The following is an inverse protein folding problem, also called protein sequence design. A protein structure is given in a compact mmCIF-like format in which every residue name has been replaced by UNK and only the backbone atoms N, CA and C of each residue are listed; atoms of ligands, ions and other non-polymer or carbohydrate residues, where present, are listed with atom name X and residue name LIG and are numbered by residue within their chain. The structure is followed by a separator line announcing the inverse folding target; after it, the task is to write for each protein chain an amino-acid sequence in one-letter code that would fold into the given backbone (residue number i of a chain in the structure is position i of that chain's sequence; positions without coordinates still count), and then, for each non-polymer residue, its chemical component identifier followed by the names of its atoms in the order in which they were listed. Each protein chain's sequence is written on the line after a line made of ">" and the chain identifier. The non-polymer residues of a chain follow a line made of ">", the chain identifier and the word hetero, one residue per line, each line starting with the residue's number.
data_IF_231737278530
#
_entry.id   IF_231737278530
#
_cell.length_a   1.000
_cell.length_b   1.000
_cell.length_c   1.000
_cell.angle_alpha   90.00
_cell.angle_beta   90.00
_cell.angle_gamma   90.00
#
_symmetry.space_group_name_H-M   'P 1'
#
loop_
_entity.id
_entity.type
_entity.pdbx_description
1 polymer ?
#
# COMPACT_ATOMS: atom_id res chain seq x y z
N UNK A 1 -9.23 -25.26 -10.82
CA UNK A 1 -9.87 -26.11 -9.37
C UNK A 1 -10.83 -25.45 -9.31
N UNK A 2 -12.01 -25.96 -9.09
CA UNK A 2 -13.42 -25.54 -8.91
C UNK A 2 -13.46 -26.34 -7.30
N UNK A 3 -13.40 -24.83 -6.37
CA UNK A 3 -13.93 -25.12 -4.90
C UNK A 3 -15.38 -25.69 -4.81
N UNK A 4 -15.46 -26.85 -4.37
CA UNK A 4 -16.71 -27.35 -4.38
C UNK A 4 -16.94 -26.74 -3.25
N UNK A 5 -18.38 -26.57 -3.26
CA UNK A 5 -19.74 -25.50 -2.01
C UNK A 5 -19.46 -27.02 -1.29
N UNK A 6 -18.89 -26.61 -0.05
CA UNK A 6 -19.37 -27.81 1.23
C UNK A 6 -20.84 -27.72 1.66
N UNK A 7 -20.95 -29.15 1.50
CA UNK A 7 -22.77 -29.71 2.03
C UNK A 7 -23.55 -28.83 2.89
N UNK A 8 -22.66 -28.41 3.97
CA UNK A 8 -23.17 -27.65 4.90
C UNK A 8 -23.28 -26.45 4.26
N UNK A 9 -22.74 -25.44 3.49
CA UNK A 9 -23.24 -24.62 2.93
C UNK A 9 -23.70 -23.84 2.06
N UNK A 10 -24.23 -25.45 1.26
CA UNK A 10 -25.08 -25.79 -0.03
C UNK A 10 -26.58 -24.90 0.01
N UNK A 11 -27.10 -24.97 1.35
CA UNK A 11 -28.47 -24.07 1.42
C UNK A 11 -28.32 -22.55 1.29
N UNK A 12 -27.39 -22.01 1.65
CA UNK A 12 -27.06 -20.87 1.51
C UNK A 12 -26.87 -20.10 -0.14
N UNK A 13 -25.88 -20.81 -0.18
CA UNK A 13 -25.42 -20.87 -1.79
C UNK A 13 -26.70 -20.88 -2.70
N UNK A 14 -28.03 -21.66 -2.49
CA UNK A 14 -28.81 -21.53 -3.10
C UNK A 14 -30.23 -20.62 -2.88
N UNK A 15 -29.63 -20.39 -1.61
CA UNK A 15 -30.54 -19.10 -1.16
C UNK A 15 -29.89 -17.93 -1.67
N UNK A 16 -28.58 -17.44 -2.06
CA UNK A 16 -28.53 -16.36 -2.70
C UNK A 16 -28.76 -16.38 -4.07
N UNK A 17 -28.78 -17.62 -4.42
CA UNK A 17 -28.91 -18.00 -5.82
C UNK A 17 -30.65 -17.12 -6.07
N UNK A 18 -31.49 -18.14 -5.08
CA UNK A 18 -32.64 -17.24 -4.78
C UNK A 18 -33.13 -15.79 -5.22
N UNK A 19 -32.71 -15.01 -4.07
CA UNK A 19 -32.24 -14.11 -4.00
C UNK A 19 -31.81 -13.12 -5.10
N UNK A 20 -31.01 -13.20 -6.15
CA UNK A 20 -30.40 -12.93 -7.27
C UNK A 20 -31.42 -12.91 -8.60
N UNK A 21 -32.02 -13.87 -8.26
CA UNK A 21 -33.18 -13.88 -9.71
C UNK A 21 -34.39 -13.64 -8.94
N UNK A 22 -34.42 -12.97 -7.77
CA UNK A 22 -36.06 -12.49 -7.62
C UNK A 22 -36.21 -10.84 -8.26
N UNK A 23 -37.12 -10.93 -9.23
CA UNK A 23 -37.35 -9.25 -10.42
C UNK A 23 -37.63 -8.36 -8.71
N UNK A 24 -37.75 -8.09 -7.54
CA UNK A 24 -37.43 -7.21 -6.58
C UNK A 24 -35.66 -6.26 -6.41
N UNK A 25 -35.23 -7.65 -6.80
CA UNK A 25 -33.76 -7.11 -6.43
C UNK A 25 -32.75 -7.11 -7.50
N UNK A 26 -33.42 -7.42 -8.97
CA UNK A 26 -32.56 -7.15 -10.48
C UNK A 26 -32.67 -5.96 -10.71
N UNK A 27 -33.05 -4.85 -10.25
CA UNK A 27 -32.56 -3.30 -10.32
C UNK A 27 -32.03 -2.76 -9.21
N UNK A 28 -31.60 -3.37 -8.29
CA UNK A 28 -30.37 -2.87 -7.34
C UNK A 28 -29.18 -3.08 -7.86
N UNK A 29 -28.52 -2.05 -7.90
CA UNK A 29 -27.11 -2.01 -7.76
C UNK A 29 -26.35 -2.93 -7.53
N UNK A 30 -25.35 -3.85 -8.31
CA UNK A 30 -24.48 -4.70 -7.74
C UNK A 30 -23.82 -5.07 -6.58
N UNK A 31 -23.47 -3.49 -6.31
CA UNK A 31 -22.69 -3.22 -4.86
C UNK A 31 -23.21 -3.70 -3.86
N UNK A 32 -24.88 -3.23 -3.78
CA UNK A 32 -25.73 -4.06 -2.67
C UNK A 32 -25.76 -5.22 -2.56
N UNK A 33 -25.64 -5.58 -3.99
CA UNK A 33 -26.06 -7.02 -3.88
C UNK A 33 -25.20 -8.02 -3.54
N UNK A 34 -23.54 -7.47 -3.67
CA UNK A 34 -22.26 -8.26 -3.39
C UNK A 34 -22.30 -7.84 -1.84
N UNK A 35 -22.54 -7.10 -1.36
CA UNK A 35 -22.81 -6.47 0.23
C UNK A 35 -23.85 -6.58 1.18
N UNK A 36 -24.85 -7.24 0.44
CA UNK A 36 -26.16 -8.01 1.27
C UNK A 36 -25.61 -9.57 1.19
N UNK A 37 -25.02 -10.31 0.14
CA UNK A 37 -24.68 -11.57 0.72
C UNK A 37 -23.32 -11.89 1.15
N UNK A 38 -22.33 -10.98 1.52
CA UNK A 38 -21.52 -10.64 2.45
C UNK A 38 -22.03 -10.54 3.85
N UNK A 39 -23.25 -10.07 4.12
CA UNK A 39 -23.66 -9.88 5.01
C UNK A 39 -24.68 -11.28 5.66
N UNK A 40 -24.98 -11.82 4.49
CA UNK A 40 -25.56 -13.44 4.81
C UNK A 40 -23.84 -14.17 5.32
N UNK A 41 -22.86 -14.13 5.06
CA UNK A 41 -22.16 -15.09 5.15
C UNK A 41 -21.73 -15.80 4.25
N UNK A 42 -21.55 -15.29 3.08
CA UNK A 42 -20.93 -16.04 1.86
C UNK A 42 -19.97 -14.86 1.62
N UNK A 43 -18.41 -15.72 0.96
CA UNK A 43 -17.35 -15.13 0.53
C UNK A 43 -17.74 -14.27 -0.90
N UNK A 44 -16.81 -13.95 -0.99
CA UNK A 44 -16.16 -13.30 -2.13
C UNK A 44 -16.26 -14.40 -3.65
N UNK A 45 -15.38 -15.38 -3.45
CA UNK A 45 -15.83 -16.62 -4.42
C UNK A 45 -16.85 -17.14 -4.14
N UNK A 46 -17.89 -17.33 -3.47
CA UNK A 46 -19.07 -17.96 -3.62
C UNK A 46 -20.37 -16.81 -4.31
N UNK A 47 -20.23 -15.72 -4.00
CA UNK A 47 -20.69 -14.56 -4.23
C UNK A 47 -20.57 -14.21 -6.23
N UNK A 48 -19.41 -14.63 -6.64
CA UNK A 48 -19.18 -14.36 -7.75
C UNK A 48 -19.14 -15.70 -8.68
N UNK A 49 -19.03 -16.97 -7.89
CA UNK A 49 -20.07 -18.40 -8.30
C UNK A 49 -21.48 -18.18 -8.65
N UNK A 50 -22.17 -17.44 -7.51
CA UNK A 50 -23.78 -17.59 -7.20
C UNK A 50 -24.39 -16.29 -8.55
N UNK A 51 -23.45 -15.15 -8.84
CA UNK A 51 -24.04 -14.19 -9.41
C UNK A 51 -24.01 -15.15 -11.03
N UNK A 52 -22.64 -15.89 -11.73
CA UNK A 52 -22.57 -16.34 -12.71
C UNK A 52 -23.63 -17.20 -12.60
N UNK A 53 -24.17 -18.04 -11.96
CA UNK A 53 -25.20 -19.02 -12.11
C UNK A 53 -26.85 -18.62 -12.03
N UNK A 54 -27.03 -17.57 -11.42
CA UNK A 54 -27.71 -17.09 -11.45
C UNK A 54 -28.48 -16.13 -12.87
N UNK A 55 -27.48 -15.43 -13.27
CA UNK A 55 -27.05 -14.81 -14.64
C UNK A 55 -27.49 -15.76 -15.96
N UNK A 56 -27.07 -17.53 -15.56
CA UNK A 56 -27.14 -18.18 -16.41
C UNK A 56 -28.09 -18.75 -16.78
N UNK A 57 -28.93 -18.52 -15.87
CA UNK A 57 -30.43 -18.84 -15.86
C UNK A 57 -30.94 -20.53 -16.01
N UNK A 58 -30.03 -21.09 -14.88
CA UNK A 58 -30.32 -22.19 -14.47
C UNK A 58 -31.15 -22.20 -13.00
N UNK A 59 -32.45 -22.58 -13.27
CA UNK A 59 -33.47 -22.53 -12.09
C UNK A 59 -33.25 -24.21 -11.88
N UNK A 60 -33.08 -24.82 -10.57
CA UNK A 60 -33.49 -26.37 -10.17
C UNK A 60 -35.16 -26.17 -10.50
N UNK A 61 -35.79 -26.87 -11.63
CA UNK A 61 -37.01 -26.91 -11.24
C UNK A 61 -37.01 -28.62 -10.64
N UNK A 62 -38.05 -28.56 -9.46
CA UNK A 62 -37.83 -29.80 -8.88
C UNK A 62 -39.30 -30.18 -9.56
N UNK A 63 -39.14 -31.37 -10.19
CA UNK A 63 -39.91 -31.98 -10.73
C UNK A 63 -40.76 -33.06 -9.88
N UNK A 64 -42.07 -32.23 -10.30
CA UNK A 64 -43.13 -32.77 -9.41
C UNK A 64 -43.33 -34.09 -9.58
N UNK A 65 -43.73 -35.35 -8.82
CA UNK A 65 -44.01 -36.56 -9.07
C UNK A 65 -45.85 -36.38 -9.91
N UNK A 66 -46.03 -36.97 -10.78
CA UNK A 66 -47.05 -37.04 -11.62
C UNK A 66 -47.56 -38.20 -11.24
N UNK A 67 -49.00 -38.18 -10.35
CA UNK A 67 -49.82 -39.18 -10.22
C UNK A 67 -50.37 -39.51 -11.32
N UNK A 68 -50.35 -40.85 -11.51
CA UNK A 68 -51.12 -41.43 -12.55
C UNK A 68 -52.12 -42.81 -12.15
N UNK A 69 -53.62 -42.54 -12.05
CA UNK A 69 -54.40 -43.07 -11.96
C UNK A 69 -54.90 -44.14 -12.97
N UNK A 70 -55.80 -44.94 -12.60
CA UNK A 70 -56.52 -46.12 -13.67
C UNK A 70 -55.54 -46.92 -14.36
N UNK A 71 -55.93 -48.53 -14.05
CA UNK A 71 -57.52 -49.01 -14.32
C UNK A 71 -57.74 -50.32 -13.65
N UNK A 72 -59.42 -50.65 -14.02
CA UNK A 72 -59.98 -51.52 -13.13
C UNK A 72 -59.78 -52.76 -13.64
N UNK A 73 -59.58 -53.56 -12.52
CA UNK A 73 -60.43 -55.22 -12.74
C UNK A 73 -61.07 -55.72 -11.67
N UNK A 74 -62.28 -56.02 -11.86
CA UNK A 74 -63.43 -56.82 -11.29
C UNK A 74 -63.17 -58.47 -10.99
N UNK A 75 -63.22 -58.78 -9.90
CA UNK A 75 -63.18 -60.02 -9.80
C UNK A 75 -63.88 -60.25 -8.38
N UNK A 76 -65.49 -60.59 -9.20
CA UNK A 76 -66.18 -61.59 -7.92
C UNK A 76 -65.80 -63.09 -7.37
N UNK A 77 -66.54 -62.94 -6.08
CA UNK A 77 -65.94 -64.34 -5.36
C UNK A 77 -64.78 -64.67 -4.65
N UNK A 78 -65.11 -65.20 -3.56
CA UNK A 78 -65.72 -65.76 -2.60
C UNK A 78 -65.76 -65.00 -1.18
N UNK A 79 -67.12 -65.09 -0.69
CA UNK A 79 -67.30 -64.70 0.99
C UNK A 79 -66.62 -66.19 1.62
N UNK A 80 -66.08 -66.07 2.22
CA UNK A 80 -65.87 -67.45 3.09
C UNK A 80 -65.61 -67.22 5.03
N UNK A 81 -67.24 -66.66 5.21
CA UNK A 81 -67.13 -66.18 6.44
C UNK A 81 -66.76 -67.67 7.82
N UNK A 82 -65.06 -67.33 8.09
CA UNK A 82 -64.91 -68.41 9.20
C UNK A 82 -65.19 -67.87 10.40
N UNK A 83 -66.16 -67.94 11.48
CA UNK A 83 -66.29 -67.71 12.55
C UNK A 83 -64.87 -68.08 13.07
N UNK A 84 -64.97 -67.40 14.03
CA UNK A 84 -62.89 -67.69 14.13
C UNK A 84 -62.99 -68.55 16.12
N UNK A 85 -62.15 -69.39 16.48
CA UNK A 85 -62.75 -70.03 17.48
C UNK A 85 -62.39 -69.00 19.24
N UNK A 86 -63.43 -69.26 19.86
CA UNK A 86 -63.48 -68.74 21.21
C UNK A 86 -62.07 -68.60 21.60
N UNK A 87 -61.69 -67.17 21.89
CA UNK A 87 -60.18 -67.43 23.00
C UNK A 87 -60.42 -67.52 23.94
N UNK A 88 -59.17 -68.55 24.42
CA UNK A 88 -59.23 -69.06 25.93
C UNK A 88 -58.89 -68.23 26.71
N UNK A 89 -59.87 -68.10 28.05
CA UNK A 89 -59.57 -67.13 28.98
C UNK A 89 -58.35 -66.68 29.94
N UNK A 90 -57.97 -65.75 29.55
CA UNK A 90 -56.74 -65.34 30.09
C UNK A 90 -56.84 -65.40 31.69
N UNK A 91 -56.22 -66.47 32.46
CA UNK A 91 -55.79 -66.51 33.91
C UNK A 91 -55.40 -65.28 34.27
N UNK A 92 -55.36 -64.85 35.63
CA UNK A 92 -54.58 -64.39 36.46
C UNK A 92 -53.08 -64.74 36.40
N UNK A 93 -52.95 -66.06 36.58
CA UNK A 93 -51.45 -66.69 35.92
C UNK A 93 -50.93 -66.21 34.99
N UNK A 94 -51.29 -65.89 33.98
CA UNK A 94 -50.98 -65.76 32.19
C UNK A 94 -50.53 -64.44 32.11
N UNK A 95 -51.04 -63.64 33.41
CA UNK A 95 -50.52 -62.02 33.64
C UNK A 95 -49.12 -62.52 34.51
N UNK A 96 -49.04 -63.27 35.43
CA UNK A 96 -47.95 -63.43 36.13
C UNK A 96 -47.49 -63.73 35.28
N UNK A 97 -47.25 -65.00 34.00
CA UNK A 97 -46.35 -65.53 33.53
C UNK A 97 -46.12 -64.62 32.31
N UNK A 98 -46.64 -63.50 31.94
CA UNK A 98 -46.27 -62.14 31.39
C UNK A 98 -45.42 -61.31 31.69
N UNK A 99 -45.77 -60.78 33.15
CA UNK A 99 -44.93 -60.01 34.11
C UNK A 99 -43.82 -60.45 33.98
N UNK A 100 -43.21 -61.83 34.61
CA UNK A 100 -42.12 -62.67 34.70
C UNK A 100 -41.30 -62.97 33.34
N UNK A 101 -42.09 -62.92 32.48
CA UNK A 101 -41.52 -63.27 30.93
C UNK A 101 -41.37 -61.95 30.27
N UNK A 102 -41.68 -61.07 30.53
CA UNK A 102 -41.38 -59.41 30.00
C UNK A 102 -40.29 -59.10 30.92
N UNK A 103 -40.38 -59.69 32.33
CA UNK A 103 -39.22 -58.76 33.60
C UNK A 103 -37.71 -59.47 32.61
N UNK A 104 -38.25 -60.64 32.07
CA UNK A 104 -36.82 -61.86 31.91
C UNK A 104 -36.34 -60.87 30.99
N UNK A 105 -37.43 -60.94 29.70
CA UNK A 105 -36.61 -60.31 28.04
C UNK A 105 -36.22 -58.56 28.38
N UNK A 106 -37.01 -57.80 29.77
CA UNK A 106 -36.59 -56.68 29.78
C UNK A 106 -34.85 -56.60 30.24
N UNK A 107 -34.86 -57.35 31.52
CA UNK A 107 -33.60 -57.45 31.89
C UNK A 107 -32.32 -58.23 30.74
N UNK A 108 -32.73 -59.01 30.43
CA UNK A 108 -32.11 -59.77 29.28
C UNK A 108 -31.53 -58.55 28.32
N UNK A 109 -32.35 -57.46 27.50
CA UNK A 109 -32.32 -56.42 26.89
C UNK A 109 -31.02 -55.21 27.36
N UNK A 110 -31.58 -55.13 28.93
CA UNK A 110 -30.98 -53.96 29.34
C UNK A 110 -29.03 -54.56 30.23
N UNK A 111 -29.12 -55.68 29.93
CA UNK A 111 -27.51 -56.51 30.12
C UNK A 111 -27.01 -56.48 28.98
N UNK A 112 -27.91 -57.01 28.07
CA UNK A 112 -27.12 -56.65 26.45
C UNK A 112 -26.73 -54.81 26.09
N UNK A 113 -27.07 -54.35 26.63
CA UNK A 113 -27.52 -52.71 26.37
C UNK A 113 -26.27 -52.24 27.44
N UNK A 114 -25.92 -52.81 28.23
CA UNK A 114 -25.00 -52.61 29.50
C UNK A 114 -23.80 -53.21 28.87
N UNK A 115 -23.88 -54.16 28.73
CA UNK A 115 -22.44 -54.44 28.26
C UNK A 115 -21.83 -54.77 26.93
N UNK A 116 -22.67 -54.67 26.43
CA UNK A 116 -21.87 -54.65 24.48
C UNK A 116 -22.73 -53.30 23.98
N UNK A 117 -23.53 -52.30 24.29
CA UNK A 117 -24.30 -51.18 23.59
C UNK A 117 -23.55 -49.79 24.12
N UNK A 118 -23.28 -49.66 25.22
CA UNK A 118 -22.88 -48.51 26.09
C UNK A 118 -21.55 -48.59 25.55
N UNK A 119 -20.07 -49.78 26.14
CA UNK A 119 -19.19 -49.00 25.57
C UNK A 119 -18.78 -49.17 24.07
N UNK A 120 -19.90 -49.30 23.04
CA UNK A 120 -19.83 -49.28 21.89
C UNK A 120 -20.35 -47.79 21.40
N UNK A 121 -21.27 -46.82 22.24
CA UNK A 121 -21.75 -45.57 21.87
C UNK A 121 -21.76 -44.62 23.15
N UNK A 122 -20.42 -44.80 23.92
CA UNK A 122 -20.20 -43.86 24.67
C UNK A 122 -18.32 -43.76 24.42
N UNK A 123 -18.27 -43.56 22.85
CA UNK A 123 -17.08 -43.04 22.81
C UNK A 123 -16.10 -41.72 23.76
N UNK A 124 -14.76 -41.71 23.76
CA UNK A 124 -14.29 -40.61 24.50
C UNK A 124 -14.60 -39.59 24.01
N UNK A 125 -16.12 -38.81 24.05
CA UNK A 125 -16.44 -37.26 24.13
C UNK A 125 -15.07 -36.05 24.93
N UNK A 126 -14.84 -36.83 25.95
CA UNK A 126 -13.96 -36.30 26.88
C UNK A 126 -12.76 -35.97 25.96
N UNK A 127 -12.51 -36.62 24.61
CA UNK A 127 -10.98 -36.36 24.56
C UNK A 127 -11.19 -35.10 23.47
N UNK A 128 -11.90 -35.29 22.78
CA UNK A 128 -11.93 -34.36 21.84
C UNK A 128 -13.13 -32.96 22.23
N UNK A 129 -13.14 -32.93 23.55
CA UNK A 129 -13.81 -31.82 24.38
C UNK A 129 -12.21 -31.05 24.69
N UNK A 130 -11.54 -32.39 25.34
CA UNK A 130 -10.25 -31.51 25.70
C UNK A 130 -9.31 -30.70 25.00
N UNK A 131 -9.06 -31.55 23.82
CA UNK A 131 -8.28 -31.18 22.13
C UNK A 131 -9.21 -29.54 22.10
N UNK A 132 -10.36 -29.42 21.84
CA UNK A 132 -11.03 -28.03 21.79
C UNK A 132 -10.51 -27.33 22.52
N UNK A 133 -11.05 -27.34 24.16
CA UNK A 133 -10.29 -26.71 25.26
C UNK A 133 -9.23 -26.26 24.75
N UNK A 134 -8.03 -27.32 24.77
CA UNK A 134 -7.00 -26.93 24.49
C UNK A 134 -6.61 -26.16 23.32
N UNK A 135 -7.17 -26.00 22.28
CA UNK A 135 -6.93 -25.37 21.15
C UNK A 135 -7.67 -24.17 21.18
N UNK A 136 -9.04 -23.77 22.05
CA UNK A 136 -9.38 -22.28 22.77
C UNK A 136 -8.19 -21.76 23.15
N UNK A 137 -7.53 -22.03 24.26
CA UNK A 137 -6.71 -22.00 24.69
C UNK A 137 -5.64 -21.34 24.30
N UNK A 138 -5.20 -22.21 23.39
CA UNK A 138 -3.75 -21.53 22.53
C UNK A 138 -4.17 -20.56 21.37
N UNK A 139 -5.81 -20.60 20.93
CA UNK A 139 -5.57 -19.88 20.29
C UNK A 139 -6.15 -18.50 21.29
N UNK A 140 -6.51 -18.13 22.52
CA UNK A 140 -6.29 -17.18 23.44
C UNK A 140 -5.04 -16.62 23.42
N UNK A 141 -4.30 -17.67 24.39
CA UNK A 141 -2.51 -17.31 23.98
C UNK A 141 -2.03 -16.81 22.82
N UNK A 142 -2.61 -17.21 21.64
CA UNK A 142 -2.16 -16.40 20.29
C UNK A 142 -3.23 -14.55 20.35
N UNK A 143 -4.08 -14.73 20.89
CA UNK A 143 -4.51 -13.73 20.75
C UNK A 143 -4.07 -12.68 22.21
N UNK A 144 -3.75 -13.07 22.81
CA UNK A 144 -2.78 -12.06 24.07
C UNK A 144 -1.80 -11.41 23.36
N UNK A 145 -0.83 -12.71 22.69
CA UNK A 145 0.35 -12.11 22.12
C UNK A 145 0.17 -11.37 20.95
N UNK A 146 -0.50 -11.40 20.30
CA UNK A 146 -0.98 -10.43 18.80
C UNK A 146 -1.32 -9.25 19.28
N UNK A 147 -2.88 -8.98 20.66
CA UNK A 147 -2.77 -7.96 21.41
C UNK A 147 -1.76 -7.41 21.97
N UNK A 148 -1.02 -8.10 22.87
CA UNK A 148 0.35 -7.35 23.03
C UNK A 148 1.17 -6.56 22.23
N UNK A 149 1.34 -7.43 20.95
CA UNK A 149 2.33 -6.99 19.72
C UNK A 149 1.46 -6.21 19.25
N UNK A 150 -0.01 -5.65 18.77
CA UNK A 150 -0.35 -4.70 18.46
C UNK A 150 -0.73 -3.51 19.38
N UNK A 151 -0.61 -3.34 20.51
CA UNK A 151 -0.36 -2.38 22.37
C UNK A 151 1.14 -1.86 22.06
N UNK A 152 2.28 -2.98 21.68
CA UNK A 152 3.63 -2.42 21.45
C UNK A 152 3.41 -1.27 20.23
N UNK A 153 3.23 -2.71 18.99
CA UNK A 153 3.42 -1.83 17.73
C UNK A 153 2.71 -0.08 17.70
N UNK A 154 1.14 -0.06 18.33
CA UNK A 154 0.55 1.34 18.29
C UNK A 154 1.79 2.16 19.15
N UNK A 155 2.50 2.01 20.61
CA UNK A 155 2.97 2.93 21.10
C UNK A 155 4.55 3.25 20.42
N UNK A 156 4.75 2.28 19.79
CA UNK A 156 6.01 2.76 18.90
C UNK A 156 5.84 3.52 17.29
N UNK A 157 4.78 3.30 17.49
CA UNK A 157 3.88 3.85 16.11
C UNK A 157 3.48 5.78 16.68
N UNK A 158 3.32 5.59 17.89
CA UNK A 158 3.15 6.75 17.99
C UNK A 158 4.30 7.82 18.43
N UNK A 159 5.58 6.67 18.95
CA UNK A 159 6.82 7.20 19.47
C UNK A 159 7.55 7.83 17.90
N UNK A 160 7.54 7.16 17.22
CA UNK A 160 8.26 7.12 15.86
C UNK A 160 7.12 8.27 14.96
N UNK A 161 6.10 8.59 15.28
CA UNK A 161 5.07 9.88 14.85
C UNK A 161 5.25 11.07 15.25
N UNK A 162 5.72 11.25 16.56
CA UNK A 162 6.17 12.04 17.64
C UNK A 162 7.79 12.87 17.52
N UNK A 163 8.31 11.45 16.92
CA UNK A 163 9.85 12.03 16.80
C UNK A 163 9.78 12.71 14.96
N UNK A 164 9.03 12.18 13.70
CA UNK A 164 8.75 13.04 13.27
C UNK A 164 8.29 13.91 13.07
N UNK A 165 7.25 14.41 14.00
CA UNK A 165 6.77 15.95 14.38
C UNK A 165 8.22 16.54 14.58
N UNK A 166 8.87 16.14 15.61
CA UNK A 166 10.30 16.97 16.51
C UNK A 166 10.63 16.99 15.22
N UNK A 167 11.19 16.09 14.28
CA UNK A 167 11.93 16.32 12.86
C UNK A 167 11.80 17.22 12.15
N UNK A 168 9.82 17.55 11.89
CA UNK A 168 9.35 18.35 10.82
C UNK A 168 9.44 19.82 11.83
N UNK A 169 9.30 20.29 12.73
CA UNK A 169 9.51 20.97 13.38
C UNK A 169 11.20 21.92 13.29
N UNK A 170 12.01 21.13 13.73
CA UNK A 170 13.47 21.40 13.35
C UNK A 170 13.67 21.88 12.09
N UNK A 171 12.96 21.00 11.12
CA UNK A 171 13.50 21.41 9.15
C UNK A 171 12.48 22.60 9.11
N UNK A 172 11.47 23.08 10.01
CA UNK A 172 10.51 24.25 9.83
C UNK A 172 11.78 25.48 9.96
N UNK A 173 12.15 25.29 11.68
CA UNK A 173 12.96 26.48 12.24
C UNK A 173 14.28 26.63 10.93
N UNK A 174 14.54 25.44 11.02
CA UNK A 174 15.88 25.61 9.55
C UNK A 174 15.97 26.38 8.69
N UNK A 175 14.42 26.08 7.74
CA UNK A 175 14.07 26.51 6.88
C UNK A 175 13.58 27.97 7.12
N UNK A 176 13.29 28.48 8.24
CA UNK A 176 13.20 29.85 8.81
C UNK A 176 14.09 30.49 8.62
N UNK A 177 14.97 30.26 9.37
CA UNK A 177 16.56 30.71 9.47
C UNK A 177 16.85 30.75 8.23
N UNK A 178 17.20 29.75 7.05
CA UNK A 178 18.15 30.01 6.07
C UNK A 178 17.23 30.99 5.18
N UNK A 179 15.79 31.03 5.58
CA UNK A 179 15.01 32.41 4.47
C UNK A 179 15.19 33.53 4.95
N UNK A 180 15.36 33.81 6.13
CA UNK A 180 15.69 34.81 7.23
C UNK A 180 17.11 35.26 6.66
N UNK A 181 18.39 34.18 6.67
CA UNK A 181 19.71 34.25 6.35
C UNK A 181 19.45 34.78 4.30
N UNK A 182 18.73 33.78 3.73
CA UNK A 182 18.65 34.42 2.28
C UNK A 182 18.32 35.85 1.88
N UNK A 183 17.51 36.35 2.74
CA UNK A 183 16.78 37.87 2.65
C UNK A 183 18.18 38.79 3.38
N UNK A 184 18.40 38.32 4.72
CA UNK A 184 19.68 39.31 4.93
C UNK A 184 20.88 39.06 3.61
N UNK A 185 21.08 38.25 3.20
CA UNK A 185 22.46 38.08 1.78
C UNK A 185 22.07 38.96 1.37
N UNK A 186 20.70 39.15 0.55
CA UNK A 186 20.27 39.74 -0.54
C UNK A 186 19.87 40.78 -0.19
N UNK A 187 19.60 41.45 1.06
CA UNK A 187 19.44 42.92 1.64
C UNK A 187 21.10 43.18 1.44
N UNK A 188 22.28 42.58 2.13
CA UNK A 188 23.79 42.98 1.73
C UNK A 188 24.38 42.90 0.37
N UNK A 189 23.93 42.43 -0.58
CA UNK A 189 23.98 42.29 -1.74
C UNK A 189 23.61 43.75 -2.39
N UNK A 190 22.30 44.25 -2.02
CA UNK A 190 21.84 45.42 -2.90
C UNK A 190 22.81 46.58 -1.85
N UNK A 191 22.98 46.27 -0.81
CA UNK A 191 23.76 47.40 0.05
C UNK A 191 25.10 47.63 -1.04
N UNK A 192 25.13 46.30 -0.96
CA UNK A 192 27.21 46.13 -1.66
C UNK A 192 27.27 46.63 -3.39
N UNK A 193 26.23 46.26 -4.15
CA UNK A 193 25.66 47.03 -5.25
C UNK A 193 25.22 48.48 -5.22
N UNK A 194 24.89 48.74 -4.23
CA UNK A 194 24.73 50.50 -4.09
C UNK A 194 26.07 50.86 -3.74
N UNK A 195 26.86 50.37 -3.06
CA UNK A 195 28.62 50.81 -2.58
C UNK A 195 29.19 50.97 -4.28
N UNK A 196 29.07 49.83 -5.21
CA UNK A 196 29.95 49.40 -5.70
C UNK A 196 29.81 50.44 -6.93
N UNK A 197 28.36 50.65 -6.70
CA UNK A 197 28.09 52.04 -8.41
C UNK A 197 28.14 53.22 -7.54
N UNK A 198 28.47 53.75 -6.57
CA UNK A 198 29.00 54.87 -5.86
C UNK A 198 30.77 54.99 -6.07
N UNK A 199 30.97 53.64 -5.99
CA UNK A 199 32.42 53.68 -6.44
C UNK A 199 32.65 53.89 -7.57
N UNK A 200 32.26 52.83 -8.46
CA UNK A 200 32.23 53.19 -10.15
C UNK A 200 32.24 54.39 -10.81
N UNK A 201 31.16 55.57 -10.51
CA UNK A 201 31.11 57.06 -10.72
C UNK A 201 31.98 57.51 -10.06
N UNK A 202 32.51 57.32 -8.28
CA UNK A 202 33.90 57.69 -8.31
C UNK A 202 34.91 57.18 -9.18
N UNK A 203 34.75 56.22 -9.35
CA UNK A 203 36.26 55.35 -10.20
C UNK A 203 35.74 56.58 -11.80
N UNK A 204 34.88 56.38 -12.06
CA UNK A 204 34.58 57.16 -13.61
C UNK A 204 34.80 58.89 -13.45
N UNK A 205 34.31 59.26 -12.30
CA UNK A 205 34.65 60.91 -11.65
C UNK A 205 36.46 60.83 -11.82
N UNK A 206 37.04 59.81 -10.97
CA UNK A 206 39.07 59.73 -10.95
C UNK A 206 39.47 59.84 -11.79
N UNK A 207 39.06 58.80 -12.93
CA UNK A 207 39.47 58.77 -14.42
C UNK A 207 39.39 60.19 -15.63
N UNK A 208 38.42 60.70 -15.41
CA UNK A 208 37.64 61.65 -16.30
C UNK A 208 38.75 62.96 -15.61
N UNK A 209 38.87 62.72 -14.10
CA UNK A 209 39.80 64.11 -13.74
C UNK A 209 41.37 63.76 -14.20
N UNK A 210 41.76 62.26 -13.90
CA UNK A 210 42.84 61.86 -14.58
C UNK A 210 43.41 62.20 -15.79
N UNK A 211 42.75 61.86 -16.90
CA UNK A 211 42.43 62.14 -18.45
C UNK A 211 42.70 63.40 -18.14
N UNK A 212 41.47 64.46 -17.86
CA UNK A 212 42.02 66.19 -18.28
C UNK A 212 42.92 66.20 -17.40
N UNK A 213 43.76 65.98 -16.27
CA UNK A 213 45.05 66.48 -15.81
C UNK A 213 45.83 66.44 -16.56
N UNK A 214 46.17 64.99 -16.75
CA UNK A 214 47.36 64.52 -17.61
C UNK A 214 47.05 64.89 -19.25
N UNK A 215 46.11 64.86 -19.67
CA UNK A 215 46.15 64.96 -20.92
C UNK A 215 46.64 66.33 -21.31
N UNK A 216 47.15 67.25 -20.86
CA UNK A 216 47.83 68.47 -20.93
C UNK A 216 49.49 68.28 -20.22
N UNK A 217 49.86 66.72 -19.45
CA UNK A 217 51.20 66.93 -19.04
C UNK A 217 51.89 66.58 -20.26
N UNK A 218 52.84 67.47 -19.83
CA UNK A 218 54.09 67.08 -22.04
C UNK A 218 54.65 65.60 -21.51
N UNK A 219 54.45 64.80 -20.01
CA UNK A 219 54.87 63.33 -20.20
C UNK A 219 54.05 62.40 -21.11
N UNK A 220 52.58 63.04 -21.21
CA UNK A 220 51.75 62.17 -22.40
C UNK A 220 51.88 62.18 -23.34
N UNK A 221 52.13 63.10 -23.72
CA UNK A 221 52.91 63.71 -24.99
C UNK A 221 53.98 62.93 -25.26
N UNK A 222 54.97 63.42 -24.59
CA UNK A 222 56.08 62.81 -25.04
C UNK A 222 56.10 61.32 -25.14
N UNK A 223 55.20 60.90 -24.26
CA UNK A 223 55.13 58.72 -24.35
C UNK A 223 54.19 58.69 -25.40
N UNK A 224 53.06 59.95 -26.36
CA UNK A 224 52.96 59.09 -27.25
C UNK A 224 53.17 59.60 -28.58
N UNK A 225 54.25 60.87 -28.74
CA UNK A 225 55.55 61.05 -29.52
C UNK A 225 56.38 59.99 -29.60
N UNK A 226 56.83 59.72 -28.25
CA UNK A 226 57.47 58.20 -28.23
C UNK A 226 57.46 57.03 -28.18
N UNK A 227 56.08 56.44 -27.97
CA UNK A 227 55.30 55.63 -29.41
C UNK A 227 55.11 55.48 -30.33
N UNK A 228 54.70 57.08 -30.96
CA UNK A 228 54.52 57.01 -32.70
C UNK A 228 56.01 57.35 -32.86
N UNK A 229 56.89 57.64 -32.89
CA UNK A 229 58.81 56.78 -32.84
C UNK A 229 59.29 55.55 -32.60
N UNK A 230 58.90 55.26 -31.76
CA UNK A 230 59.42 53.84 -31.22
C UNK A 230 58.03 52.63 -32.63
N UNK A 231 56.76 52.92 -32.41
CA UNK A 231 56.26 52.66 -33.72
C UNK A 231 56.04 52.79 -35.26
N UNK A 232 57.66 53.69 -35.25
CA UNK A 232 57.76 54.35 -36.81
C UNK A 232 59.32 53.50 -36.80
N UNK A 233 59.77 53.22 -35.63
CA UNK A 233 61.07 52.77 -35.59
C UNK A 233 60.75 50.84 -35.74
N UNK A 234 59.84 50.56 -34.71
CA UNK A 234 59.32 49.27 -35.02
C UNK A 234 58.66 48.86 -36.62
N UNK A 235 57.86 49.81 -37.12
CA UNK A 235 58.13 49.91 -38.48
C UNK A 235 58.42 49.81 -39.65
N UNK A 236 60.23 50.49 -39.36
CA UNK A 236 61.39 50.26 -39.33
C UNK A 236 62.20 49.43 -39.83
N UNK A 237 61.97 49.05 -38.19
CA UNK A 237 62.97 47.79 -37.74
C UNK A 237 61.88 46.53 -38.22
N UNK A 238 60.96 46.30 -38.39
CA UNK A 238 60.15 45.45 -38.53
C UNK A 238 60.61 45.09 -40.53
N UNK A 239 60.95 45.68 -41.17
CA UNK A 239 61.65 45.67 -42.56
C UNK A 239 62.71 45.26 -42.69
N UNK A 240 63.60 45.15 -41.25
CA UNK A 240 65.27 44.68 -40.81
C UNK A 240 65.11 43.56 -40.03
N UNK A 241 64.11 42.95 -39.87
CA UNK A 241 64.55 41.63 -39.01
C UNK A 241 63.78 40.23 -39.57
N UNK A 242 64.31 39.47 -40.53
CA UNK A 242 63.93 38.22 -40.98
C UNK A 242 64.82 37.91 -39.51
N UNK A 243 64.17 36.29 -39.72
CA UNK A 243 64.59 35.50 -38.83
C UNK A 243 64.90 34.95 -38.04
N UNK A 244 63.77 34.13 -36.98
CA UNK A 244 64.23 32.56 -35.77
C UNK A 244 63.52 33.08 -34.11
N UNK A 245 63.65 32.06 -33.79
CA UNK A 245 62.34 31.71 -32.97
C UNK A 245 62.86 31.58 -31.18
N UNK A 246 62.03 32.89 -30.85
CA UNK A 246 61.21 31.83 -29.36
C UNK A 246 61.96 30.99 -28.33
N UNK A 247 61.62 31.27 -27.05
CA UNK A 247 61.38 30.94 -25.96
C UNK A 247 61.10 31.87 -24.86
N UNK A 248 60.10 31.27 -24.04
CA UNK A 248 59.55 33.02 -23.24
C UNK A 248 60.17 32.72 -21.71
N UNK A 249 60.39 33.74 -20.98
CA UNK A 249 60.42 33.40 -19.33
C UNK A 249 58.68 33.75 -18.96
N UNK A 250 58.25 33.09 -17.25
CA UNK A 250 58.08 33.73 -16.66
C UNK A 250 58.04 34.80 -16.29
N UNK A 251 56.50 35.07 -15.63
CA UNK A 251 55.99 36.41 -14.81
C UNK A 251 54.74 35.90 -13.76
N UNK A 252 54.47 37.14 -12.99
CA UNK A 252 53.69 36.40 -12.34
C UNK A 252 52.38 36.86 -12.12
N UNK A 253 51.15 36.40 -11.71
CA UNK A 253 49.70 36.40 -11.97
C UNK A 253 49.23 35.25 -10.99
N UNK A 254 48.63 36.31 -9.69
CA UNK A 254 47.65 34.28 -9.03
C UNK A 254 46.16 34.64 -9.81
N UNK A 255 46.16 33.89 -10.64
CA UNK A 255 44.84 34.23 -11.75
C UNK A 255 44.07 32.59 -10.68
N UNK A 256 42.90 32.06 -11.33
CA UNK A 256 42.05 30.99 -10.07
C UNK A 256 42.72 29.48 -10.31
N UNK A 257 43.75 29.45 -10.31
CA UNK A 257 44.68 28.65 -9.93
C UNK A 257 44.77 27.71 -8.89
N UNK A 258 44.89 28.75 -8.05
CA UNK A 258 45.02 28.48 -6.48
C UNK A 258 44.53 28.09 -5.68
N UNK A 259 43.31 27.30 -6.16
CA UNK A 259 42.52 26.04 -5.59
C UNK A 259 43.12 25.02 -5.31
N UNK A 260 43.49 23.94 -4.70
CA UNK A 260 44.47 23.37 -5.06
C UNK A 260 43.14 22.14 -5.66
N UNK A 261 43.27 21.57 -6.40
CA UNK A 261 42.49 20.22 -7.23
C UNK A 261 42.09 19.22 -6.19
N UNK A 262 40.84 18.49 -6.11
CA UNK A 262 40.33 17.78 -5.07
C UNK A 262 41.13 16.74 -5.59
N UNK A 263 41.84 16.43 -6.74
CA UNK A 263 42.71 14.94 -6.66
C UNK A 263 44.31 15.48 -6.42
N UNK A 264 44.44 16.32 -6.05
CA UNK A 264 46.27 16.93 -5.22
C UNK A 264 45.72 16.46 -3.40
N UNK A 265 44.44 17.03 -3.18
CA UNK A 265 43.67 17.00 -1.78
C UNK A 265 43.64 15.30 -1.60
N UNK A 266 43.26 14.38 -2.37
CA UNK A 266 42.98 13.10 -1.73
C UNK A 266 44.80 12.57 -2.54
N UNK A 267 45.09 12.96 -3.15
CA UNK A 267 46.39 12.38 -3.00
C UNK A 267 47.69 12.57 -1.90
N UNK A 268 47.64 13.50 -1.18
CA UNK A 268 48.17 14.03 0.15
C UNK A 268 47.64 12.96 1.15
N UNK A 269 46.09 12.71 1.09
CA UNK A 269 45.77 11.86 1.97
C UNK A 269 46.24 10.26 1.95
N UNK A 270 46.92 9.49 2.72
CA UNK A 270 47.50 8.54 2.96
C UNK A 270 46.51 7.58 3.51
N UNK A 271 45.30 7.42 2.59
CA UNK A 271 44.75 6.08 2.78
C UNK A 271 45.37 4.82 2.50
N UNK A 272 45.28 4.42 2.60
CA UNK A 272 45.79 2.54 3.16
C UNK A 272 44.65 2.21 1.60
N UNK A 273 45.45 1.56 0.85
CA UNK A 273 44.94 1.08 -0.18
C UNK A 273 44.48 -0.57 0.52
N UNK A 274 43.29 -0.30 -0.27
CA UNK A 274 42.45 -2.04 -0.28
C UNK A 274 42.09 -1.96 -1.71
N UNK A 275 43.00 -3.34 -1.81
CA UNK A 275 42.15 -4.12 -3.23
C UNK A 275 41.44 -3.61 -4.02
N UNK A 276 41.48 -3.25 -5.38
CA UNK A 276 41.06 -3.53 -6.34
C UNK A 276 40.33 -4.85 -6.49
N UNK A 277 38.98 -4.67 -6.78
CA UNK A 277 37.70 -5.10 -7.06
C UNK A 277 36.33 -5.03 -7.39
N UNK A 278 35.71 -3.81 -6.84
CA UNK A 278 34.35 -3.67 -6.67
C UNK A 278 34.22 -2.23 -7.45
N UNK A 279 33.33 -1.75 -8.31
CA UNK A 279 33.14 -0.88 -8.68
C UNK A 279 31.54 -0.68 -7.90
N UNK A 280 31.59 0.71 -6.91
CA UNK A 280 30.29 1.00 -6.23
C UNK A 280 29.52 1.39 -7.59
N UNK A 281 27.65 0.56 -6.89
CA UNK A 281 26.76 0.48 -7.44
C UNK A 281 26.56 1.98 -8.28
N UNK A 282 26.71 2.93 -7.87
CA UNK A 282 26.38 4.17 -8.38
C UNK A 282 26.70 4.21 -9.60
N UNK A 283 28.09 4.00 -9.97
CA UNK A 283 28.61 4.13 -11.09
C UNK A 283 27.94 3.27 -12.39
N UNK A 284 27.66 1.95 -12.22
CA UNK A 284 27.31 0.88 -12.68
C UNK A 284 25.53 1.42 -13.52
N UNK A 285 25.06 2.38 -12.59
CA UNK A 285 23.93 2.85 -13.33
C UNK A 285 23.90 3.80 -14.41
N UNK A 286 25.04 4.32 -14.16
CA UNK A 286 25.38 5.58 -15.09
C UNK A 286 25.42 5.21 -16.57
N UNK A 287 26.63 4.30 -17.03
CA UNK A 287 26.90 3.47 -17.94
C UNK A 287 26.13 2.84 -19.02
N UNK A 288 25.35 2.82 -18.42
CA UNK A 288 24.06 1.23 -18.48
C UNK A 288 23.00 2.52 -19.43
N UNK A 289 23.02 4.11 -19.30
CA UNK A 289 21.99 5.06 -20.08
C UNK A 289 22.59 5.57 -20.91
N UNK A 290 23.35 5.18 -21.58
CA UNK A 290 24.46 5.97 -22.85
C UNK A 290 23.61 4.76 -24.09
N UNK A 291 23.25 3.91 -24.24
CA UNK A 291 22.95 3.21 -25.36
C UNK A 291 21.34 2.59 -25.61
N UNK A 292 20.44 3.85 -24.98
CA UNK A 292 18.57 3.37 -25.82
C UNK A 292 18.24 4.82 -25.51
N UNK A 293 18.17 5.64 -26.63
CA UNK A 293 17.38 6.20 -27.04
C UNK A 293 16.04 6.20 -27.14
N UNK A 294 14.90 5.80 -26.18
CA UNK A 294 13.46 5.84 -25.83
C UNK A 294 12.90 5.59 -24.99
N UNK A 295 12.10 6.73 -24.67
CA UNK A 295 11.02 6.09 -23.36
C UNK A 295 11.67 5.31 -22.41
N UNK A 296 11.57 6.19 -21.33
CA UNK A 296 12.73 6.11 -19.87
C UNK A 296 11.55 7.08 -18.83
N UNK A 297 10.38 7.40 -18.76
CA UNK A 297 9.87 7.88 -17.33
C UNK A 297 10.40 6.48 -16.02
N UNK A 298 10.66 7.20 -14.90
CA UNK A 298 11.08 6.19 -14.12
C UNK A 298 9.55 5.85 -13.43
N UNK A 299 9.98 4.27 -12.71
CA UNK A 299 8.70 3.63 -12.46
C UNK A 299 7.84 4.44 -11.07
N UNK A 300 8.73 4.74 -10.06
CA UNK A 300 8.07 6.09 -9.67
C UNK A 300 6.80 7.06 -9.83
N UNK A 301 7.28 7.48 -10.84
CA UNK A 301 5.91 8.41 -12.05
C UNK A 301 4.76 7.80 -12.16
N UNK A 302 5.19 6.27 -13.38
CA UNK A 302 3.97 6.09 -13.41
C UNK A 302 2.82 5.12 -12.28
N UNK A 303 3.60 4.96 -10.90
CA UNK A 303 2.71 4.51 -9.54
C UNK A 303 1.53 5.73 -9.43
N UNK A 304 2.59 6.93 -9.61
CA UNK A 304 1.80 7.85 -9.34
C UNK A 304 0.43 8.49 -9.98
N UNK A 305 0.89 8.21 -11.78
CA UNK A 305 -0.20 8.94 -12.55
C UNK A 305 -1.51 7.62 -12.44
N UNK A 306 -1.16 6.72 -11.88
CA UNK A 306 -2.15 5.44 -12.43
C UNK A 306 -3.38 5.13 -10.95
N UNK A 307 -2.98 5.86 -10.11
CA UNK A 307 -3.74 6.46 -8.66
C UNK A 307 -5.18 6.91 -9.14
N UNK A 308 -6.00 6.81 -9.52
CA UNK A 308 -7.42 7.25 -9.80
C UNK A 308 -7.76 7.70 -7.68
N UNK A 309 -8.61 8.25 -7.76
CA UNK A 309 -9.31 9.07 -6.77
C UNK A 309 -9.69 7.97 -6.09
N UNK A 310 -8.83 7.96 -4.75
CA UNK A 310 -9.12 7.51 -3.31
C UNK A 310 -10.26 8.26 -3.03
N UNK A 311 -11.98 7.30 -2.85
CA UNK A 311 -12.38 8.62 -2.10
C UNK A 311 -12.87 8.61 -0.67
N UNK A 312 -12.91 9.54 -0.52
CA UNK A 312 -12.73 10.35 1.52
C UNK A 312 -13.44 9.24 1.89
N UNK A 313 -13.45 8.86 2.76
CA UNK A 313 -13.96 7.79 4.29
C UNK A 313 -14.73 8.48 4.66
N UNK A 314 -16.04 7.85 4.75
CA UNK A 314 -17.36 8.03 4.90
C UNK A 314 -16.81 8.76 6.64
N UNK A 315 -15.96 8.31 7.35
CA UNK A 315 -15.85 8.99 9.10
C UNK A 315 -15.43 10.54 8.92
N UNK A 316 -14.90 10.57 7.45
CA UNK A 316 -13.90 12.15 7.41
C UNK A 316 -15.26 13.18 6.65
N UNK A 317 -15.92 12.85 5.56
CA UNK A 317 -17.17 13.43 5.57
C UNK A 317 -18.32 13.99 7.04
N UNK A 318 -18.12 12.99 7.63
CA UNK A 318 -19.12 12.93 8.70
C UNK A 318 -18.56 13.96 10.07
N UNK A 319 -17.07 14.21 9.90
CA UNK A 319 -16.27 15.13 10.47
C UNK A 319 -16.36 16.52 10.16
N UNK A 320 -16.68 16.87 8.79
CA UNK A 320 -16.35 17.86 8.11
C UNK A 320 -17.91 18.45 8.07
N UNK A 321 -19.07 17.78 7.66
CA UNK A 321 -20.52 17.81 8.30
C UNK A 321 -20.90 18.36 9.59
N UNK A 322 -19.99 17.65 10.96
CA UNK A 322 -20.26 18.49 12.19
C UNK A 322 -19.79 19.54 12.82
N UNK A 323 -18.60 20.23 12.24
CA UNK A 323 -18.17 21.40 11.89
C UNK A 323 -19.66 22.24 11.82
N UNK A 324 -20.17 22.33 11.10
CA UNK A 324 -21.11 23.27 10.48
C UNK A 324 -22.38 23.50 11.47
N UNK A 325 -22.54 24.43 12.58
CA UNK A 325 -23.34 25.14 12.73
C UNK A 325 -24.65 25.37 12.12
N UNK A 326 -25.37 24.84 11.85
CA UNK A 326 -26.68 25.05 11.07
C UNK A 326 -27.63 26.18 11.95
N UNK A 327 -27.87 27.12 11.78
CA UNK A 327 -28.86 28.21 11.88
C UNK A 327 -30.27 28.07 12.36
N UNK A 328 -30.47 28.67 13.36
CA UNK A 328 -32.19 28.30 14.38
C UNK A 328 -33.24 28.53 13.42
N UNK A 329 -33.93 27.39 13.09
CA UNK A 329 -35.35 27.60 12.47
C UNK A 329 -36.26 28.45 13.34
N UNK A 330 -36.59 29.50 13.13
CA UNK A 330 -37.48 30.40 13.94
C UNK A 330 -38.32 30.96 12.75
N UNK A 331 -39.65 30.71 12.95
CA UNK A 331 -41.11 30.78 12.19
C UNK A 331 -41.38 30.80 11.15
N UNK A 332 -42.95 30.53 10.86
CA UNK A 332 -44.22 30.70 11.23
C UNK A 332 -45.08 30.21 10.87
#
# INVERSE_FOLDING_TARGET
>A
MASSISEDRRGLYESAISFLNDQSVSDAPLTKKIEFLQSKGLTREEIDQAIKEAKSGSSPTKSGLAEAATDRSRQTDYVYEAIPPPLPRRDWKDYFVMATASAGLCYGVYQLAKRYVIPNILPDSKSKLEQDKEQIMQQFDKMEQLLSTVEQDHSSQMEKEEQKFKELDEVVVDLQTALEGNVRTREKLEDDVRILRLEIEGLQKNLNSFILENTDSPAIRKLNDEILSLKNLMKNSAFLKSDTPSEADKSPVPGAEAIPSASEILAKMNIPKKNDGEVPAWKKGRDASTTHKDTALPEWQKTAAEKAHTPIPEWQKAMFNAESPSPEESAS
#
